data_IF_411489850862
#
_entry.id   IF_411489850862
#
_cell.length_a   1.000
_cell.length_b   1.000
_cell.length_c   1.000
_cell.angle_alpha   90.00
_cell.angle_beta   90.00
_cell.angle_gamma   90.00
#
_symmetry.space_group_name_H-M   'P 1'
#
loop_
_entity.id
_entity.type
_entity.pdbx_description
1 polymer ?
#
# COMPACT_ATOMS: atom_id res chain seq x y z
N UNK A 1 6.39 -19.78 2.84
CA UNK A 1 6.69 -18.08 2.21
C UNK A 1 5.64 -17.09 3.14
N UNK A 2 6.61 -16.18 3.40
CA UNK A 2 6.69 -15.52 4.57
C UNK A 2 5.72 -14.41 4.39
N UNK A 3 5.03 -14.10 3.20
CA UNK A 3 3.48 -13.26 2.80
C UNK A 3 2.74 -14.33 3.34
N UNK A 4 2.29 -14.74 2.95
CA UNK A 4 1.20 -15.67 3.73
C UNK A 4 1.24 -16.40 5.17
N UNK A 5 2.60 -16.65 5.41
CA UNK A 5 2.70 -16.47 6.76
C UNK A 5 2.01 -15.17 7.50
N UNK A 6 2.16 -14.12 7.05
CA UNK A 6 2.36 -12.43 7.58
C UNK A 6 0.37 -12.79 7.53
N UNK A 7 -0.15 -13.09 6.94
CA UNK A 7 -1.53 -13.15 6.44
C UNK A 7 -2.08 -13.44 7.26
N UNK A 8 -1.82 -15.10 7.34
CA UNK A 8 -1.62 -16.10 8.44
C UNK A 8 -2.08 -15.46 9.88
N UNK A 9 -1.12 -14.88 10.30
CA UNK A 9 -0.17 -14.41 11.74
C UNK A 9 -1.81 -12.79 12.15
N UNK A 10 -2.14 -12.32 10.69
CA UNK A 10 -3.02 -11.35 11.19
C UNK A 10 -4.17 -12.14 11.50
N UNK A 11 -4.47 -13.12 10.77
CA UNK A 11 -5.44 -13.62 11.35
C UNK A 11 -6.07 -14.30 12.41
N UNK A 12 -4.76 -14.90 12.87
CA UNK A 12 -4.87 -15.11 14.22
C UNK A 12 -5.30 -14.38 15.38
N UNK A 13 -5.27 -12.96 15.09
CA UNK A 13 -5.54 -11.94 16.13
C UNK A 13 -7.18 -12.05 16.18
N UNK A 14 -7.54 -12.92 17.32
CA UNK A 14 -9.18 -13.03 17.70
C UNK A 14 -9.84 -11.77 17.70
N UNK A 15 -9.48 -11.02 17.46
CA UNK A 15 -10.44 -9.34 17.81
C UNK A 15 -10.47 -8.58 16.14
N UNK A 16 -11.78 -7.88 16.13
CA UNK A 16 -11.94 -7.07 14.98
C UNK A 16 -10.48 -6.36 14.43
N UNK A 17 -10.36 -6.15 13.20
CA UNK A 17 -8.82 -6.30 12.36
C UNK A 17 -9.51 -5.13 11.25
N UNK A 18 -8.54 -3.89 11.44
CA UNK A 18 -8.77 -3.27 10.23
C UNK A 18 -7.46 -3.27 9.59
N UNK A 19 -6.88 -3.84 8.65
CA UNK A 19 -5.76 -3.63 7.53
C UNK A 19 -5.64 -2.53 7.12
N UNK A 20 -5.11 -1.43 6.78
CA UNK A 20 -4.39 -0.69 5.67
C UNK A 20 -3.12 -0.60 5.72
N UNK A 21 -2.70 -0.42 4.08
CA UNK A 21 -1.40 -0.44 3.25
C UNK A 21 -1.24 0.76 2.16
N UNK A 22 -0.16 1.01 2.36
CA UNK A 22 0.36 1.90 1.18
C UNK A 22 1.32 1.46 0.78
N UNK A 23 1.31 1.16 -0.80
CA UNK A 23 2.74 0.65 -1.20
C UNK A 23 2.46 0.61 -2.52
N UNK A 24 3.63 0.59 -3.48
CA UNK A 24 3.83 0.23 -5.33
C UNK A 24 2.94 -0.99 -5.79
N UNK A 25 2.15 -0.88 -6.74
CA UNK A 25 1.78 -2.15 -7.28
C UNK A 25 0.62 -1.76 -8.07
N UNK A 26 -0.22 -3.20 -8.25
CA UNK A 26 -1.51 -2.94 -8.89
C UNK A 26 -2.34 -4.43 -8.62
N UNK A 27 -3.40 -4.45 -8.66
CA UNK A 27 -4.57 -5.52 -8.97
C UNK A 27 -4.33 -6.42 -11.17
N UNK A 28 -3.42 -5.61 -11.46
CA UNK A 28 -3.51 -6.30 -12.99
C UNK A 28 -2.22 -6.80 -12.62
N UNK A 29 -1.91 -7.94 -13.77
CA UNK A 29 -1.05 -9.16 -13.84
C UNK A 29 0.26 -7.95 -13.94
N UNK A 30 0.89 -7.62 -13.01
CA UNK A 30 2.12 -7.20 -12.97
C UNK A 30 3.59 -7.94 -13.36
N UNK A 31 3.23 -9.07 -13.14
CA UNK A 31 4.08 -10.45 -13.51
C UNK A 31 4.06 -10.81 -15.05
N UNK A 32 4.87 -10.52 -15.85
CA UNK A 32 5.19 -10.98 -17.33
C UNK A 32 4.58 -9.63 -18.10
N UNK A 33 4.19 -8.49 -17.76
CA UNK A 33 3.27 -7.70 -18.48
C UNK A 33 4.49 -7.01 -19.21
N UNK A 34 4.36 -6.30 -20.51
CA UNK A 34 5.02 -6.03 -21.52
C UNK A 34 6.00 -4.63 -20.77
N UNK A 35 5.10 -4.33 -19.64
CA UNK A 35 6.35 -3.05 -18.69
C UNK A 35 7.03 -3.65 -18.26
N UNK A 36 7.07 -4.91 -17.21
CA UNK A 36 8.06 -5.19 -16.96
C UNK A 36 8.41 -7.13 -17.09
N UNK A 37 9.00 -6.68 -18.16
CA UNK A 37 9.53 -8.11 -18.51
C UNK A 37 10.52 -8.84 -18.27
N UNK A 38 11.33 -8.69 -16.97
CA UNK A 38 12.29 -8.97 -16.14
C UNK A 38 11.78 -9.10 -14.57
N UNK A 39 10.42 -8.55 -14.00
CA UNK A 39 9.53 -8.41 -13.15
C UNK A 39 9.65 -7.02 -12.82
N UNK A 40 9.84 -6.74 -11.05
CA UNK A 40 9.18 -5.56 -11.06
C UNK A 40 10.63 -5.01 -9.71
N UNK A 41 11.34 -5.73 -9.27
CA UNK A 41 12.21 -6.22 -8.55
C UNK A 41 13.38 -4.59 -9.04
N UNK A 42 13.60 -3.68 -8.05
CA UNK A 42 14.39 -2.76 -8.73
C UNK A 42 15.38 -1.80 -7.96
N UNK A 43 16.55 -1.75 -7.68
CA UNK A 43 17.64 -1.15 -6.63
C UNK A 43 17.83 0.17 -7.08
N UNK A 44 17.59 0.79 -5.76
CA UNK A 44 18.36 2.37 -5.04
C UNK A 44 18.84 2.94 -4.76
N UNK A 45 20.36 3.67 -4.96
CA UNK A 45 21.20 3.85 -4.71
C UNK A 45 21.38 5.51 -5.51
N UNK A 46 21.51 5.99 -3.63
CA UNK A 46 21.60 7.81 -3.97
C UNK A 46 20.50 8.20 -5.03
N UNK A 47 19.53 7.76 -4.58
CA UNK A 47 17.86 8.31 -5.42
C UNK A 47 18.43 7.56 -7.12
N UNK A 48 18.91 6.87 -7.87
CA UNK A 48 19.42 6.27 -8.86
C UNK A 48 18.38 5.15 -9.13
N UNK A 49 17.88 4.90 -9.99
CA UNK A 49 17.49 3.38 -10.19
C UNK A 49 18.51 2.47 -10.91
N UNK A 50 18.95 1.13 -10.06
CA UNK A 50 19.63 0.53 -11.18
C UNK A 50 19.32 -0.88 -10.84
N UNK A 51 19.68 -1.79 -11.87
CA UNK A 51 19.43 -3.11 -12.24
C UNK A 51 20.33 -4.25 -11.26
N UNK A 52 21.55 -3.66 -10.64
CA UNK A 52 22.55 -4.20 -9.92
C UNK A 52 21.91 -4.54 -8.53
N UNK A 53 21.92 -5.76 -8.06
CA UNK A 53 21.43 -6.54 -6.82
C UNK A 53 22.30 -6.55 -6.23
N UNK A 54 23.95 -7.07 -6.66
CA UNK A 54 25.29 -7.90 -6.30
C UNK A 54 25.79 -6.02 -4.93
N UNK A 55 25.10 -5.03 -4.50
CA UNK A 55 25.74 -3.93 -4.28
C UNK A 55 25.12 -3.99 -2.92
N UNK A 56 26.19 -4.21 -1.79
CA UNK A 56 25.47 -4.39 -0.16
C UNK A 56 24.62 -3.08 0.61
N UNK A 57 24.62 -1.69 -0.59
CA UNK A 57 24.53 -0.87 -0.09
C UNK A 57 22.98 0.23 -0.97
N UNK A 58 22.33 -0.84 -1.07
CA UNK A 58 21.40 -0.21 -1.98
C UNK A 58 19.69 -0.93 -1.34
N UNK A 59 19.07 -0.30 -1.46
CA UNK A 59 17.63 -0.57 -1.35
C UNK A 59 16.90 -0.81 -2.18
N UNK A 60 16.22 -2.34 -2.14
CA UNK A 60 15.86 -2.91 -3.01
C UNK A 60 13.75 -3.01 -3.26
N UNK A 61 13.67 -2.67 -3.93
CA UNK A 61 12.11 -2.36 -4.56
C UNK A 61 11.32 -3.10 -5.23
N UNK A 62 9.99 -3.45 -4.78
CA UNK A 62 9.70 -4.35 -6.07
C UNK A 62 7.61 -3.91 -5.80
N UNK A 63 7.55 -4.34 -6.72
CA UNK A 63 5.45 -3.96 -7.00
C UNK A 63 4.65 -4.80 -6.43
N UNK A 64 3.99 -4.92 -4.88
CA UNK A 64 2.85 -5.60 -4.86
C UNK A 64 2.15 -5.60 -5.81
N UNK A 65 1.94 -7.31 -5.89
CA UNK A 65 0.53 -7.72 -6.31
C UNK A 65 -0.66 -7.78 -5.72
N UNK A 66 -1.37 -6.47 -5.85
CA UNK A 66 -2.47 -6.58 -5.07
C UNK A 66 -3.47 -7.07 -5.28
N UNK A 67 -3.51 -7.96 -5.92
CA UNK A 67 -4.45 -9.33 -6.32
C UNK A 67 -4.25 -10.35 -5.74
N UNK A 68 -3.08 -10.62 -5.52
CA UNK A 68 -2.59 -11.66 -4.47
C UNK A 68 -3.20 -11.43 -3.65
N UNK A 69 -2.47 -10.38 -3.10
CA UNK A 69 -2.69 -9.54 -1.55
C UNK A 69 -4.19 -9.80 -1.37
N UNK A 70 -5.31 -9.53 -1.90
CA UNK A 70 -6.61 -9.56 -1.81
C UNK A 70 -7.35 -10.80 -1.72
N UNK A 71 -6.90 -11.56 -2.58
CA UNK A 71 -7.38 -13.31 -2.84
C UNK A 71 -7.18 -13.79 -1.46
N UNK A 72 -5.54 -13.95 -1.23
CA UNK A 72 -5.00 -14.15 0.14
C UNK A 72 -6.30 -13.68 1.56
N UNK A 73 -6.50 -12.45 1.91
CA UNK A 73 -7.53 -11.44 2.90
C UNK A 73 -8.04 -12.35 2.79
N UNK A 74 -9.15 -11.92 1.67
CA UNK A 74 -10.56 -12.82 1.63
C UNK A 74 -11.01 -13.84 2.05
N UNK A 75 -9.06 -15.28 1.55
CA UNK A 75 -9.90 -16.61 1.94
C UNK A 75 -9.89 -16.57 3.25
N UNK A 76 -9.36 -15.91 4.14
CA UNK A 76 -9.55 -16.03 5.66
C UNK A 76 -10.62 -15.09 6.22
N UNK A 77 -11.29 -14.43 5.52
CA UNK A 77 -12.79 -14.10 5.70
C UNK A 77 -13.01 -12.01 6.02
N UNK A 78 -11.74 -11.73 5.18
CA UNK A 78 -11.69 -10.37 5.57
C UNK A 78 -12.41 -9.91 4.25
N UNK A 79 -12.91 -8.48 4.38
CA UNK A 79 -13.59 -7.52 3.60
C UNK A 79 -12.71 -6.91 2.95
N UNK A 80 -12.71 -6.84 1.73
CA UNK A 80 -11.63 -5.63 0.66
C UNK A 80 -12.83 -4.57 1.00
N UNK A 81 -12.77 -3.48 1.57
CA UNK A 81 -13.75 -2.07 1.64
C UNK A 81 -13.02 -1.37 0.29
N UNK A 82 -11.72 -0.98 0.14
CA UNK A 82 -11.48 -0.37 -1.12
C UNK A 82 -9.73 -0.71 -1.51
N UNK A 83 -9.66 -0.70 -2.68
CA UNK A 83 -8.79 -0.56 -3.58
C UNK A 83 -8.66 0.76 -4.45
N UNK A 84 -7.68 1.97 -4.11
CA UNK A 84 -7.18 2.89 -4.97
C UNK A 84 -6.49 3.75 -5.08
N UNK A 85 -5.65 4.65 -5.36
CA UNK A 85 -4.52 5.28 -5.94
C UNK A 85 -4.60 5.97 -4.45
N UNK A 86 -3.48 6.19 -4.11
CA UNK A 86 -2.85 6.96 -2.96
C UNK A 86 -3.58 8.70 -3.26
N UNK A 87 -3.59 9.28 -4.43
CA UNK A 87 -3.94 10.43 -4.81
C UNK A 87 -5.56 10.39 -4.32
N UNK A 88 -6.85 9.72 -5.03
CA UNK A 88 -8.00 9.54 -4.64
C UNK A 88 -8.07 9.50 -3.22
N UNK A 89 -7.13 8.45 -2.64
CA UNK A 89 -7.51 8.35 -0.80
C UNK A 89 -7.20 9.59 0.06
N UNK A 90 -6.35 10.10 -0.38
CA UNK A 90 -5.90 11.19 0.47
C UNK A 90 -6.41 12.53 0.50
N UNK A 91 -7.06 12.96 -1.03
CA UNK A 91 -8.03 13.73 -1.32
C UNK A 91 -9.35 13.44 -1.00
N UNK A 92 -10.22 12.65 -1.08
CA UNK A 92 -11.26 11.84 0.01
C UNK A 92 -11.36 12.15 1.41
N UNK A 93 -10.15 12.19 2.18
CA UNK A 93 -9.89 11.89 3.49
C UNK A 93 -9.38 13.59 4.01
N UNK A 94 -9.95 14.48 3.30
CA UNK A 94 -9.24 15.96 3.40
C UNK A 94 -8.05 16.46 3.76
N UNK A 95 -7.56 15.40 2.87
CA UNK A 95 -5.83 15.56 2.82
C UNK A 95 -5.22 17.67 2.49
N UNK A 96 -6.17 18.15 1.34
CA UNK A 96 -6.21 19.62 1.39
C UNK A 96 -6.26 20.21 2.30
N UNK A 97 -7.14 20.39 3.47
CA UNK A 97 -6.91 20.85 4.66
C UNK A 97 -5.87 20.89 5.56
N UNK A 98 -5.36 19.58 5.38
CA UNK A 98 -4.35 19.34 6.17
C UNK A 98 -2.92 20.24 5.56
N UNK A 99 -2.92 20.33 4.58
CA UNK A 99 -1.79 21.07 3.73
C UNK A 99 -2.20 22.74 3.73
N UNK A 100 -3.39 23.05 3.65
CA UNK A 100 -3.45 24.66 3.80
C UNK A 100 -3.51 24.89 5.39
N UNK A 101 -3.69 23.86 6.94
CA UNK A 101 -3.37 24.27 8.00
C UNK A 101 -2.06 24.03 7.96
N UNK A 102 -0.70 22.87 7.57
CA UNK A 102 0.64 23.45 7.29
C UNK A 102 1.28 24.37 6.65
N UNK A 103 0.49 25.23 5.76
CA UNK A 103 0.90 26.04 5.08
C UNK A 103 1.05 27.31 6.44
N UNK A 104 -0.11 27.09 6.52
CA UNK A 104 -0.64 28.80 7.77
C UNK A 104 0.31 28.69 8.85
N UNK A 105 0.97 27.22 9.08
CA UNK A 105 1.44 26.76 10.82
C UNK A 105 2.74 27.14 10.24
N UNK A 106 3.50 27.48 8.87
CA UNK A 106 4.98 27.20 8.32
C UNK A 106 5.80 25.78 9.33
N UNK A 107 4.67 24.95 9.63
CA UNK A 107 5.06 23.44 9.95
C UNK A 107 5.85 22.12 9.36
N UNK A 108 5.78 22.46 8.05
CA UNK A 108 5.91 21.48 6.88
C UNK A 108 6.32 22.46 5.02
N UNK A 109 7.31 21.62 4.45
CA UNK A 109 7.24 22.13 3.19
C UNK A 109 6.73 21.60 2.42
N UNK A 110 4.99 22.41 1.82
CA UNK A 110 3.99 22.04 1.45
C UNK A 110 4.68 21.45 -0.02
N UNK A 111 5.87 21.49 -0.82
CA UNK A 111 5.98 21.10 -1.85
C UNK A 111 6.20 19.35 -1.33
N UNK A 112 7.39 19.03 -0.13
CA UNK A 112 6.84 17.58 0.15
C UNK A 112 5.77 17.04 -0.47
N UNK A 113 4.61 17.68 0.58
CA UNK A 113 2.99 17.32 0.78
C UNK A 113 2.54 16.98 -0.70
N UNK A 114 2.53 18.21 -1.21
CA UNK A 114 2.19 17.79 -2.71
C UNK A 114 2.47 16.92 -3.53
N UNK A 115 4.02 16.52 -3.28
CA UNK A 115 4.72 15.16 -3.91
C UNK A 115 3.68 13.52 -3.69
N UNK A 116 3.26 13.48 -2.46
CA UNK A 116 1.88 12.30 -2.36
C UNK A 116 0.92 12.17 -2.84
N UNK A 117 0.38 13.71 -3.35
CA UNK A 117 -1.16 13.55 -4.33
C UNK A 117 -0.23 13.95 -5.73
N UNK A 118 0.82 13.73 -6.27
CA UNK A 118 1.45 14.20 -7.50
C UNK A 118 1.49 13.07 -8.27
N UNK A 119 0.45 13.32 -9.56
CA UNK A 119 0.63 11.61 -10.36
C UNK A 119 2.26 11.29 -11.38
N UNK A 120 2.81 12.55 -10.94
CA UNK A 120 4.07 12.25 -11.26
C UNK A 120 5.23 11.64 -10.29
N UNK A 121 4.39 11.74 -9.38
CA UNK A 121 5.52 11.24 -7.95
C UNK A 121 4.54 9.99 -7.40
N UNK A 122 4.16 10.10 -6.53
CA UNK A 122 3.97 8.75 -5.45
C UNK A 122 2.44 8.91 -5.87
N UNK A 123 1.63 9.75 -6.17
CA UNK A 123 -0.14 9.72 -6.30
C UNK A 123 -0.63 8.69 -6.36
N UNK A 124 -0.09 8.36 -8.04
CA UNK A 124 -0.92 7.20 -9.44
C UNK A 124 0.68 6.13 -8.98
N UNK A 125 1.88 6.12 -8.16
CA UNK A 125 2.13 4.66 -8.81
C UNK A 125 2.09 4.01 -6.60
N UNK A 126 1.42 4.65 -5.62
CA UNK A 126 1.56 4.04 -4.54
C UNK A 126 -0.25 3.88 -4.93
N UNK A 127 -0.59 2.35 -4.03
CA UNK A 127 -2.23 2.13 -4.04
C UNK A 127 -2.18 2.02 -2.75
N UNK A 128 -3.47 2.30 -2.14
CA UNK A 128 -3.65 2.14 -1.26
C UNK A 128 -5.05 0.96 -1.24
N UNK A 129 -4.90 0.14 -0.26
CA UNK A 129 -5.72 -0.84 -0.09
C UNK A 129 -6.42 -1.00 1.20
N UNK A 130 -7.41 -1.15 1.50
CA UNK A 130 -7.80 -1.61 3.07
C UNK A 130 -8.85 -3.02 2.76
N UNK A 131 -8.64 -3.75 4.42
CA UNK A 131 -9.38 -4.25 4.69
C UNK A 131 -10.11 -5.01 6.09
N UNK A 132 -11.72 -5.08 5.96
CA UNK A 132 -11.82 -5.39 7.45
C UNK A 132 -12.26 -6.78 7.73
N UNK A 133 -11.92 -7.28 9.08
CA UNK A 133 -12.58 -8.64 9.25
C UNK A 133 -13.28 -8.00 11.05
N UNK A 134 -14.57 -8.26 11.15
CA UNK A 134 -15.36 -7.95 11.83
C UNK A 134 -15.89 -9.43 12.61
N UNK A 135 -15.44 -9.51 13.98
CA UNK A 135 -15.44 -11.31 14.73
C UNK A 135 -16.77 -10.66 15.54
N UNK A 136 -18.02 -11.08 14.99
CA UNK A 136 -19.45 -11.42 15.75
C UNK A 136 -19.12 -11.95 16.72
N UNK A 137 -18.76 -11.75 17.73
CA UNK A 137 -18.49 -12.41 19.63
C UNK A 137 -20.29 -12.49 19.73
N UNK A 138 -20.39 -13.37 19.62
CA UNK A 138 -21.62 -14.74 20.35
C UNK A 138 -22.50 -13.47 21.20
N UNK A 139 -23.12 -12.72 21.25
CA UNK A 139 -23.68 -11.75 21.87
C UNK A 139 -25.33 -12.22 21.76
N UNK A 140 -25.19 -13.07 20.96
CA UNK A 140 -26.90 -13.56 21.08
C UNK A 140 -27.46 -14.90 21.59
N UNK A 141 -26.50 -15.66 22.72
CA UNK A 141 -26.93 -16.61 23.52
C UNK A 141 -27.01 -16.50 25.00
N UNK A 142 -27.74 -15.77 25.80
CA UNK A 142 -28.49 -15.75 26.75
C UNK A 142 -29.77 -15.27 26.85
#
# INVERSE_FOLDING_TARGET
DEFFDMVKSINNINNNILFLSFDYGDKKNILGSSKYPKGTARTFHNNRVSDNFYNNDVDITYSINFELLSREFISYGFNEEFFETQTKFLMDNSFLEIIDNSIKSNSVDSTKLKSLISPAFMGEAFKVIFFSKIVWSNIFLR
#
